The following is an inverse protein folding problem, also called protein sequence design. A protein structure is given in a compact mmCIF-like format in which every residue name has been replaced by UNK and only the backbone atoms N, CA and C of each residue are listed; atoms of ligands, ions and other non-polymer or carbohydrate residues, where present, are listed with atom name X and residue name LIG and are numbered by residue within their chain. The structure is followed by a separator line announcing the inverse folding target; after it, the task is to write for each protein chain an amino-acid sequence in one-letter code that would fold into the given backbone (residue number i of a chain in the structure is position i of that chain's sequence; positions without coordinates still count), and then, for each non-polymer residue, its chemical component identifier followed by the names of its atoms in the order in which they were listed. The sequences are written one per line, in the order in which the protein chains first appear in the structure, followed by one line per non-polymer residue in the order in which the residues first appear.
data_IF_522932001445
#
_entry.id   IF_522932001445
#
_cell.length_a   1.000
_cell.length_b   1.000
_cell.length_c   1.000
_cell.angle_alpha   90.00
_cell.angle_beta   90.00
_cell.angle_gamma   90.00
#
_symmetry.space_group_name_H-M   'P 1'
#
loop_
_entity.id
_entity.type
_entity.pdbx_description
1 polymer ?
#
# COMPACT_ATOMS: atom_id res chain seq x y z
N UNK A 1 -9.23 -0.86 -13.86
CA UNK A 1 -8.29 -2.16 -13.88
C UNK A 1 -7.66 -2.16 -12.89
N UNK A 2 -7.13 -2.63 -11.84
CA UNK A 2 -6.13 -2.20 -10.74
C UNK A 2 -4.92 -1.81 -11.22
N UNK A 3 -4.27 -1.23 -10.61
CA UNK A 3 -2.84 -0.51 -10.28
C UNK A 3 -2.05 -1.54 -9.30
N UNK A 4 -1.00 -1.86 -10.14
CA UNK A 4 0.22 -2.66 -9.08
C UNK A 4 1.19 -2.50 -9.09
N UNK A 5 2.23 -2.60 -7.83
CA UNK A 5 3.16 -2.00 -8.03
C UNK A 5 4.08 -2.94 -7.25
N UNK A 6 5.15 -3.52 -7.41
CA UNK A 6 6.20 -4.42 -6.07
C UNK A 6 7.49 -3.84 -6.23
N UNK A 7 7.91 -3.55 -4.66
CA UNK A 7 8.82 -3.08 -4.38
C UNK A 7 10.08 -3.71 -3.30
N UNK A 8 11.23 -3.50 -3.40
CA UNK A 8 11.82 -3.99 -2.68
C UNK A 8 13.04 -2.79 -2.18
N UNK A 9 12.23 -2.41 -0.53
CA UNK A 9 12.53 -1.82 0.45
C UNK A 9 13.46 -1.94 1.79
N UNK A 10 13.98 -1.71 1.82
CA UNK A 10 14.65 -1.29 3.46
C UNK A 10 14.10 -0.98 4.09
N UNK A 11 14.32 -0.99 5.59
CA UNK A 11 14.21 -0.01 6.73
C UNK A 11 14.05 1.33 6.59
N UNK A 12 15.23 1.55 6.04
CA UNK A 12 15.46 3.34 5.65
C UNK A 12 14.77 3.44 3.96
N UNK A 13 14.47 2.77 3.03
CA UNK A 13 13.73 3.26 2.25
C UNK A 13 11.90 2.89 2.69
N UNK A 14 11.59 2.33 3.49
CA UNK A 14 10.24 2.46 4.07
C UNK A 14 10.26 3.71 4.71
N UNK A 15 10.88 4.00 5.36
CA UNK A 15 10.64 5.22 6.74
C UNK A 15 10.82 6.35 5.43
N UNK A 16 11.36 6.25 4.75
CA UNK A 16 11.55 7.57 2.98
C UNK A 16 10.22 7.43 2.85
N UNK A 17 9.61 6.51 2.72
CA UNK A 17 8.49 6.34 1.75
C UNK A 17 7.36 6.98 2.15
N UNK A 18 7.23 6.53 3.78
CA UNK A 18 6.26 7.19 4.37
C UNK A 18 6.48 8.36 5.00
N UNK A 19 7.53 8.80 4.80
CA UNK A 19 7.47 11.03 4.87
C UNK A 19 6.93 11.32 3.87
N UNK A 20 7.57 11.06 2.59
CA UNK A 20 7.20 11.05 1.26
C UNK A 20 5.60 11.10 1.21
N UNK A 21 4.67 9.86 1.73
CA UNK A 21 3.67 9.77 1.88
C UNK A 21 2.48 10.53 2.85
N UNK A 22 3.33 11.38 4.17
CA UNK A 22 2.87 11.82 4.85
C UNK A 22 2.89 13.41 4.17
N UNK A 23 3.83 13.60 3.81
CA UNK A 23 4.34 14.91 2.60
C UNK A 23 3.26 15.27 1.57
N UNK A 24 2.60 14.61 1.35
CA UNK A 24 1.73 14.40 0.32
C UNK A 24 -0.19 15.32 1.01
N UNK A 25 0.06 15.10 2.47
CA UNK A 25 -1.21 15.44 2.95
C UNK A 25 -2.37 14.49 3.02
N UNK A 26 -3.01 14.25 3.75
CA UNK A 26 -4.44 13.50 3.54
C UNK A 26 -4.25 12.31 3.60
N UNK A 27 -2.87 11.77 4.44
CA UNK A 27 -2.87 10.43 4.69
C UNK A 27 -3.46 10.20 5.52
N UNK A 28 -4.28 8.94 5.55
CA UNK A 28 -4.70 7.94 6.98
C UNK A 28 -3.59 6.20 6.46
N UNK A 29 -3.04 5.91 7.77
CA UNK A 29 -2.45 5.03 7.43
C UNK A 29 -3.61 3.70 8.47
N UNK A 30 -4.66 3.13 7.82
CA UNK A 30 -5.43 1.99 8.08
C UNK A 30 -5.03 0.78 8.57
N UNK A 31 -5.24 -0.09 9.58
CA UNK A 31 -4.53 -1.64 9.72
C UNK A 31 -5.41 -2.85 8.59
N UNK A 32 -4.59 -3.73 8.22
CA UNK A 32 -5.93 -4.44 6.95
C UNK A 32 -6.82 -5.06 7.87
N UNK A 33 -7.11 -4.87 8.90
CA UNK A 33 -8.35 -5.69 9.64
C UNK A 33 -8.71 -5.01 10.60
N UNK A 34 -9.87 -5.03 11.21
CA UNK A 34 -10.26 -4.53 12.63
C UNK A 34 -11.74 -4.76 13.20
N UNK A 35 -11.71 -5.05 14.45
CA UNK A 35 -12.86 -5.48 15.05
C UNK A 35 -14.08 -4.79 14.82
N UNK A 36 -14.19 -3.36 14.47
CA UNK A 36 -14.92 -2.64 14.39
C UNK A 36 -15.15 -2.69 12.44
N UNK A 37 -16.26 -1.68 12.15
CA UNK A 37 -16.55 -0.96 10.80
C UNK A 37 -15.71 0.04 10.65
N UNK A 38 -15.36 0.85 11.84
CA UNK A 38 -14.98 2.06 11.71
C UNK A 38 -13.58 1.85 12.49
N UNK A 39 -12.65 2.05 11.55
CA UNK A 39 -11.17 1.65 11.53
C UNK A 39 -10.37 2.82 12.09
N UNK A 40 -9.77 2.19 13.14
CA UNK A 40 -9.00 3.49 13.61
C UNK A 40 -7.43 3.73 13.38
N UNK A 41 -7.31 4.99 12.83
CA UNK A 41 -6.00 5.19 11.64
C UNK A 41 -4.63 5.18 13.04
N UNK A 42 -3.87 4.48 12.31
CA UNK A 42 -2.37 4.40 13.17
C UNK A 42 -1.69 5.57 12.55
N UNK A 43 -1.02 6.17 13.95
CA UNK A 43 0.09 7.22 14.30
C UNK A 43 1.59 6.33 13.54
N UNK A 44 1.60 5.28 13.24
CA UNK A 44 3.05 5.05 12.48
C UNK A 44 2.45 3.58 12.56
N UNK A 45 3.69 3.27 11.64
CA UNK A 45 4.04 1.68 11.04
C UNK A 45 3.89 0.60 12.46
N UNK A 46 3.88 -0.25 13.19
CA UNK A 46 4.44 -1.44 13.75
C UNK A 46 5.66 -1.30 13.73
N UNK A 47 6.58 -2.13 14.72
CA UNK A 47 8.26 -2.92 13.61
C UNK A 47 7.49 -4.13 13.32
N UNK A 48 7.88 -4.31 11.85
CA UNK A 48 7.40 -5.81 11.21
C UNK A 48 7.53 -7.24 11.75
N UNK A 49 7.02 -8.05 11.87
CA UNK A 49 7.00 -9.21 12.33
C UNK A 49 6.85 -10.25 11.17
N UNK A 50 6.73 -11.40 11.93
CA UNK A 50 6.32 -12.52 10.99
C UNK A 50 4.62 -12.73 10.90
N UNK A 51 3.44 -11.60 11.77
CA UNK A 51 2.53 -11.94 11.71
C UNK A 51 1.73 -10.72 10.51
N UNK A 52 0.83 -10.71 9.72
CA UNK A 52 0.45 -10.18 8.68
C UNK A 52 -0.03 -9.05 9.07
N UNK A 53 -0.77 -8.75 10.49
CA UNK A 53 -1.19 -7.38 10.52
C UNK A 53 -0.35 -6.42 10.84
N UNK A 54 1.12 -6.86 11.21
CA UNK A 54 2.23 -5.66 11.03
C UNK A 54 2.77 -5.26 9.96
N UNK A 55 2.26 -6.13 8.78
CA UNK A 55 2.75 -6.56 7.09
C UNK A 55 1.96 -5.73 6.62
N UNK A 56 0.03 -5.93 6.65
CA UNK A 56 -0.47 -5.19 5.28
C UNK A 56 -1.26 -4.00 5.89
N UNK A 57 -1.26 -2.89 5.40
CA UNK A 57 -2.19 -2.00 5.43
C UNK A 57 -2.93 -1.44 4.63
N UNK A 58 -3.88 -0.28 4.84
CA UNK A 58 -5.08 0.03 3.78
C UNK A 58 -3.95 1.66 3.92
N UNK A 59 -3.85 2.45 2.81
CA UNK A 59 -3.17 3.62 2.53
C UNK A 59 -4.59 4.99 2.39
N UNK A 60 -5.56 4.91 2.80
CA UNK A 60 -6.30 5.99 1.91
C UNK A 60 -5.97 7.76 1.97
N UNK A 61 -6.47 8.14 0.99
CA UNK A 61 -6.64 9.14 1.05
C UNK A 61 -8.02 10.14 1.28
N UNK A 62 -7.77 10.98 2.52
CA UNK A 62 -9.22 11.57 2.98
C UNK A 62 -9.67 12.53 2.25
N UNK A 63 -9.29 13.17 1.23
CA UNK A 63 -9.73 13.98 0.29
C UNK A 63 -10.51 13.86 -0.78
N UNK A 64 -11.15 12.56 -0.62
CA UNK A 64 -11.73 11.99 -2.52
C UNK A 64 -13.20 12.15 -2.22
N UNK A 65 -13.82 12.69 -0.81
CA UNK A 65 -15.20 12.71 -1.04
C UNK A 65 -16.29 11.30 -1.02
N UNK A 66 -15.47 10.52 -1.30
CA UNK A 66 -15.77 8.75 -0.99
C UNK A 66 -15.57 8.50 0.11
N UNK A 67 -16.64 7.52 0.64
CA UNK A 67 -16.55 6.91 2.06
C UNK A 67 -15.23 5.82 1.74
N UNK A 68 -14.90 4.73 3.30
CA UNK A 68 -14.25 4.21 3.07
C UNK A 68 -15.72 3.05 3.56
N UNK A 69 -15.59 2.11 2.91
CA UNK A 69 -16.34 0.78 2.42
C UNK A 69 -16.01 -0.23 2.96
N UNK A 70 -16.46 -0.79 4.00
CA UNK A 70 -16.12 -1.95 5.12
C UNK A 70 -16.76 -3.27 4.83
N UNK A 71 -16.48 -4.40 4.85
CA UNK A 71 -17.47 -5.66 4.85
C UNK A 71 -17.10 -6.10 6.24
N UNK A 72 -17.66 -6.90 6.87
CA UNK A 72 -17.77 -8.07 7.80
C UNK A 72 -17.33 -9.71 6.81
N UNK A 73 -16.23 -10.08 7.68
CA UNK A 73 -16.00 -11.48 7.22
C UNK A 73 -16.56 -12.37 8.52
N UNK A 74 -17.32 -13.10 7.96
CA UNK A 74 -18.06 -13.67 9.05
C UNK A 74 -17.26 -15.01 10.17
N UNK A 75 -16.73 -15.48 9.27
CA UNK A 75 -15.85 -16.48 9.83
C UNK A 75 -14.38 -16.00 10.91
N UNK A 76 -13.90 -14.70 10.84
CA UNK A 76 -13.30 -14.46 12.02
C UNK A 76 -13.31 -13.23 12.63
N UNK A 77 -14.62 -12.68 12.82
CA UNK A 77 -15.08 -11.54 13.44
C UNK A 77 -14.49 -10.31 13.46
N UNK A 78 -14.05 -10.14 12.04
CA UNK A 78 -13.69 -9.01 11.96
C UNK A 78 -14.14 -8.17 10.28
N UNK A 79 -13.27 -6.93 10.70
CA UNK A 79 -13.91 -6.22 9.12
C UNK A 79 -12.67 -5.95 8.50
N UNK A 80 -12.99 -5.59 7.49
CA UNK A 80 -12.05 -5.70 6.02
C UNK A 80 -12.48 -4.35 4.95
N UNK A 81 -11.38 -3.14 4.54
CA UNK A 81 -11.90 -2.45 3.71
C UNK A 81 -12.02 -3.06 2.73
N UNK A 82 -13.30 -2.39 1.78
CA UNK A 82 -13.17 -3.05 0.51
C UNK A 82 -11.97 -1.79 -0.58
N UNK A 83 -11.22 -2.88 -0.85
CA UNK A 83 -10.36 -1.59 -1.81
C UNK A 83 -11.17 -1.27 -3.33
N UNK A 84 -11.73 -2.04 -3.52
CA UNK A 84 -12.39 -1.63 -5.08
C UNK A 84 -13.64 -0.95 -5.02
N UNK A 85 -14.22 -0.94 -3.89
CA UNK A 85 -14.93 0.19 -3.78
C UNK A 85 -14.48 1.91 -2.90
N UNK A 86 -13.41 1.44 -1.80
CA UNK A 86 -12.90 2.37 -1.54
C UNK A 86 -11.70 3.46 -1.83
N UNK A 87 -11.69 4.55 -1.72
CA UNK A 87 -10.25 5.13 -2.11
C UNK A 87 -9.30 5.24 -1.44
N UNK A 88 -8.76 3.57 -1.41
CA UNK A 88 -7.65 3.46 -0.59
C UNK A 88 -6.86 2.20 -1.52
N UNK A 89 -5.39 2.26 -1.23
CA UNK A 89 -4.21 1.80 -1.65
C UNK A 89 -3.62 0.55 -0.77
N UNK A 90 -3.86 -0.94 -1.11
CA UNK A 90 -3.10 -2.07 -0.64
C UNK A 90 -1.97 -2.08 -0.23
N UNK A 91 -1.00 -1.84 1.19
CA UNK A 91 0.42 -1.50 0.77
C UNK A 91 0.57 -2.75 2.28
N UNK A 92 1.87 -3.54 1.47
CA UNK A 92 2.58 -4.37 1.90
C UNK A 92 3.92 -4.39 2.14
N UNK A 93 4.38 -4.41 3.25
CA UNK A 93 5.80 -3.92 3.18
C UNK A 93 6.86 -4.78 2.75
N UNK A 94 8.10 -4.64 2.22
CA UNK A 94 9.52 -5.61 2.55
C UNK A 94 9.55 -6.56 3.80
N UNK A 95 10.06 -7.61 3.62
CA UNK A 95 10.22 -7.99 5.04
C UNK A 95 12.12 -8.88 5.09
N UNK A 96 12.77 -8.63 5.54
CA UNK A 96 14.30 -8.85 5.46
C UNK A 96 14.45 -10.16 6.16
N UNK A 97 14.47 -11.46 6.02
CA UNK A 97 14.78 -12.39 6.80
C UNK A 97 16.40 -13.52 6.76
N UNK A 98 17.15 -13.10 7.72
CA UNK A 98 18.95 -13.15 7.09
C UNK A 98 18.95 -12.61 6.28
N UNK A 99 19.05 -13.28 4.97
CA UNK A 99 19.78 -13.15 3.57
C UNK A 99 18.94 -12.89 2.49
N UNK A 100 17.88 -12.62 2.74
CA UNK A 100 16.39 -12.78 1.69
C UNK A 100 15.74 -11.76 2.16
N UNK A 101 15.24 -10.78 1.15
CA UNK A 101 14.48 -9.77 1.46
C UNK A 101 13.40 -9.88 0.50
N UNK A 102 11.96 -10.37 1.11
CA UNK A 102 11.33 -10.45 0.91
C UNK A 102 10.10 -9.42 -0.09
N UNK A 103 9.22 -9.10 -1.50
CA UNK A 103 8.90 -7.98 -1.83
C UNK A 103 7.65 -7.59 -1.24
N UNK A 104 8.08 -6.43 -0.93
CA UNK A 104 6.88 -5.18 -0.63
C UNK A 104 6.02 -5.16 -1.64
N UNK A 105 4.90 -3.96 -1.43
CA UNK A 105 4.08 -3.66 -2.96
C UNK A 105 3.23 -3.10 -2.42
N UNK A 106 2.46 -2.29 -3.19
CA UNK A 106 0.68 -1.74 -3.55
C UNK A 106 0.01 -1.83 -4.79
N UNK A 107 -1.11 -2.04 -4.03
CA UNK A 107 -2.74 -2.11 -5.27
C UNK A 107 -3.58 -1.28 -5.02
N UNK A 108 -4.30 -0.81 -5.95
CA UNK A 108 -5.35 0.01 -6.15
C UNK A 108 -5.99 -0.20 -7.31
N UNK A 109 -7.37 -0.32 -7.01
CA UNK A 109 -8.03 -0.07 -8.22
C UNK A 109 -8.33 1.33 -8.74
N UNK A 110 -8.30 1.38 -9.50
CA UNK A 110 -9.06 2.38 -10.13
C UNK A 110 -10.29 3.60 -10.82
N UNK A 111 -11.34 2.15 -10.37
CA UNK A 111 -12.91 2.52 -10.49
C UNK A 111 -13.43 1.73 -9.30
N UNK A 112 -14.97 1.86 -9.25
CA UNK A 112 -15.53 1.69 -8.55
C UNK A 112 -17.03 1.35 -8.61
N UNK A 113 -17.78 0.89 -8.27
CA UNK A 113 -19.24 0.41 -8.87
C UNK A 113 -20.20 1.67 -8.76
N UNK A 114 -20.77 2.42 -8.84
CA UNK A 114 -21.71 3.48 -9.22
C UNK A 114 -23.39 2.83 -8.75
N UNK A 115 -23.48 2.89 -7.59
CA UNK A 115 -24.63 2.43 -7.01
C UNK A 115 -26.17 2.64 -7.60
N UNK A 116 -25.49 4.21 -7.70
CA UNK A 116 -26.58 4.83 -8.77
C UNK A 116 -26.88 4.63 -10.08
N UNK A 117 -26.12 4.35 -10.60
CA UNK A 117 -25.72 4.42 -11.90
C UNK A 117 -25.87 2.47 -12.53
N UNK A 118 -25.85 1.91 -11.68
CA UNK A 118 -25.45 0.72 -11.86
C UNK A 118 -24.32 -0.11 -12.74
N UNK A 119 -23.20 0.64 -12.51
CA UNK A 119 -22.16 0.77 -13.75
C UNK A 119 -20.61 1.66 -13.32
N UNK A 120 -19.41 0.89 -13.91
CA UNK A 120 -18.47 1.29 -13.64
C UNK A 120 -17.94 2.64 -13.75
N UNK A 121 -17.51 3.06 -12.66
CA UNK A 121 -17.32 4.74 -12.77
C UNK A 121 -15.65 4.86 -12.49
N UNK A 122 -15.10 5.97 -12.61
CA UNK A 122 -13.64 6.29 -12.26
C UNK A 122 -13.72 6.51 -11.03
N UNK A 123 -12.57 6.35 -10.13
CA UNK A 123 -12.62 6.70 -9.05
C UNK A 123 -12.32 8.23 -8.87
N UNK A 124 -12.41 9.07 -7.75
CA UNK A 124 -11.95 10.22 -7.87
C UNK A 124 -10.58 11.06 -8.26
N UNK A 125 -10.95 12.31 -8.95
CA UNK A 125 -9.11 12.41 -9.56
C UNK A 125 -8.43 12.68 -9.00
N UNK A 126 -8.42 13.00 -7.75
CA UNK A 126 -7.93 13.34 -6.53
C UNK A 126 -7.25 11.96 -6.21
N UNK A 127 -8.25 11.15 -5.79
CA UNK A 127 -7.35 9.99 -5.87
C UNK A 127 -6.75 9.74 -6.65
N UNK A 128 -7.16 9.56 -8.02
CA UNK A 128 -6.30 8.69 -9.31
C UNK A 128 -4.61 9.59 -9.47
N UNK A 129 -4.76 11.05 -8.90
CA UNK A 129 -3.34 11.81 -9.35
C UNK A 129 -2.52 11.76 -7.86
N UNK A 130 -3.41 11.38 -6.77
CA UNK A 130 -2.59 10.85 -5.89
C UNK A 130 -1.87 9.21 -5.44
N UNK A 131 -2.36 8.56 -6.08
CA UNK A 131 -1.77 7.26 -6.56
C UNK A 131 -0.93 7.81 -7.83
N UNK A 132 -0.78 8.24 -8.90
CA UNK A 132 0.23 8.39 -10.11
C UNK A 132 1.38 9.83 -9.39
N UNK A 133 1.24 10.12 -8.51
CA UNK A 133 2.69 10.78 -7.43
C UNK A 133 3.37 10.29 -6.55
N UNK A 134 2.01 9.12 -6.29
CA UNK A 134 3.22 8.21 -5.37
C UNK A 134 3.99 7.06 -6.47
N UNK A 135 3.37 6.72 -7.67
CA UNK A 135 3.84 5.75 -8.74
C UNK A 135 4.93 6.66 -9.65
N UNK A 136 5.19 7.91 -9.62
CA UNK A 136 5.90 8.85 -9.80
C UNK A 136 7.23 8.75 -9.09
N UNK A 137 7.05 9.18 -8.25
CA UNK A 137 7.80 9.06 -6.68
C UNK A 137 8.76 7.74 -6.75
N UNK A 138 8.19 6.62 -7.03
CA UNK A 138 8.71 5.46 -6.62
C UNK A 138 9.82 5.04 -8.42
N UNK A 139 9.21 5.67 -9.40
CA UNK A 139 9.95 5.36 -10.77
C UNK A 139 11.16 6.31 -10.54
N UNK A 140 10.84 7.27 -10.09
CA UNK A 140 12.14 8.34 -9.87
C UNK A 140 13.03 7.84 -9.20
N UNK A 141 12.89 7.32 -7.31
CA UNK A 141 13.96 7.09 -6.45
C UNK A 141 14.23 5.71 -6.68
N UNK A 142 13.35 4.95 -7.20
CA UNK A 142 13.71 3.44 -6.93
C UNK A 142 14.79 2.89 -8.64
N UNK A 143 15.05 2.09 -8.56
CA UNK A 143 15.99 1.05 -9.57
C UNK A 143 15.05 -0.15 -10.05
N UNK A 144 14.42 0.11 -11.54
CA UNK A 144 13.61 -0.58 -11.94
C UNK A 144 14.47 -2.15 -12.64
N UNK A 145 13.61 -3.01 -11.72
CA UNK A 145 13.85 -4.41 -12.06
C UNK A 145 13.07 -4.93 -12.83
N UNK A 146 12.16 -4.66 -13.10
CA UNK A 146 11.04 -5.43 -14.06
C UNK A 146 10.11 -4.60 -14.43
N UNK A 147 8.84 -5.02 -14.98
CA UNK A 147 7.85 -4.05 -15.49
C UNK A 147 7.11 -2.94 -14.37
N UNK A 148 6.68 -3.68 -13.58
CA UNK A 148 6.18 -3.18 -12.34
C UNK A 148 6.80 -3.34 -11.08
N UNK A 149 8.69 -3.73 -11.02
CA UNK A 149 9.18 -4.24 -10.09
C UNK A 149 10.53 -3.33 -9.93
N UNK A 150 10.52 -2.61 -8.33
CA UNK A 150 11.41 -1.23 -7.97
C UNK A 150 12.40 -2.02 -6.87
N UNK A 151 13.40 -1.68 -6.98
CA UNK A 151 14.43 -2.01 -5.71
C UNK A 151 14.47 0.05 -5.26
N UNK A 152 14.51 0.28 -3.91
CA UNK A 152 15.12 0.87 -3.02
C UNK A 152 16.55 1.20 -3.20
N UNK A 153 17.06 2.43 -3.01
CA UNK A 153 18.28 2.59 -2.62
C UNK A 153 19.07 1.01 -1.81
N UNK A 154 18.74 1.10 -0.24
CA UNK A 154 18.77 0.47 0.99
C UNK A 154 19.17 -1.23 0.18
N UNK A 155 17.77 -1.56 -0.36
CA UNK A 155 17.49 -2.83 -1.00
C UNK A 155 18.44 -3.26 -2.23
N UNK A 156 19.50 -1.61 -2.52
CA UNK A 156 19.95 -2.21 -3.59
C UNK A 156 21.54 -2.73 -2.96
N UNK A 157 21.77 -1.39 -1.91
CA UNK A 157 22.87 -1.41 -0.79
C UNK A 157 22.84 -3.75 -0.25
N UNK A 158 21.58 -3.89 0.19
CA UNK A 158 21.56 -4.85 0.32
C UNK A 158 22.04 -6.23 -0.14
N UNK A 159 21.76 -6.20 -1.56
CA UNK A 159 21.45 -6.91 -3.03
C UNK A 159 23.31 -6.77 -2.65
N UNK A 160 23.82 -5.87 -2.86
CA UNK A 160 25.55 -5.25 -3.46
C UNK A 160 26.38 -6.35 -2.26
N UNK A 161 25.68 -6.06 -0.84
CA UNK A 161 25.99 -6.89 -0.16
C UNK A 161 26.40 -8.44 -0.16
N UNK A 162 25.63 -9.04 -1.26
CA UNK A 162 25.06 -10.71 -0.92
C UNK A 162 23.95 -10.85 -0.21
N UNK A 163 22.67 -9.89 -0.27
CA UNK A 163 21.69 -10.17 0.30
C UNK A 163 20.97 -10.91 -1.03
N UNK A 164 19.61 -11.61 -1.11
CA UNK A 164 18.92 -11.64 -2.31
C UNK A 164 17.67 -11.18 -1.81
N UNK A 165 17.84 -10.61 -3.12
CA UNK A 165 15.94 -9.82 -3.50
C UNK A 165 15.40 -11.17 -3.94
N UNK A 166 13.73 -11.85 -3.36
CA UNK A 166 13.28 -12.73 -3.76
C UNK A 166 12.68 -12.62 -4.96
N UNK A 167 12.50 -12.75 -5.78
CA UNK A 167 11.59 -13.02 -6.96
C UNK A 167 10.83 -13.85 -6.34
N UNK A 168 8.66 -13.41 -6.73
CA UNK A 168 7.90 -13.61 -7.31
C UNK A 168 7.68 -14.62 -7.62
#
# INVERSE_FOLDING_TARGET
MPKLLIFYMSREDEEEFLEYLQSLGNLQILPATSPSSDFTPLYGLPEPSQDESTRRFWLQNTMTGLPLVTEKVPEKDDYVVDGFQSPVIEFWRSWTTSQVMLPGGMQADMNYVDSDRGDLAAKPVEFRKWFESIDGWIRKKYRRLGIYIFAGPGAQDFRERGGILQGR
#
